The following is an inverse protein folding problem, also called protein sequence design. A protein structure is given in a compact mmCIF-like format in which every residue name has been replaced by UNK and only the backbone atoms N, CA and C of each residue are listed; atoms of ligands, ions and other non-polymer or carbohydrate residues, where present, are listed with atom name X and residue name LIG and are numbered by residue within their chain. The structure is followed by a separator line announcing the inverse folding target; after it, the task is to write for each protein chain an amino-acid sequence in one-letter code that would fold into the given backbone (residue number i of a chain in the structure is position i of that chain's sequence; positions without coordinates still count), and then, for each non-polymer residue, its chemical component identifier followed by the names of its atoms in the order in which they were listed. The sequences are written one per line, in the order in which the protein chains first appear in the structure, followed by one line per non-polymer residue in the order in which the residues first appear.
data_IF_873968064731
#
_entry.id   IF_873968064731
#
_cell.length_a   1.000
_cell.length_b   1.000
_cell.length_c   1.000
_cell.angle_alpha   90.00
_cell.angle_beta   90.00
_cell.angle_gamma   90.00
#
_symmetry.space_group_name_H-M   'P 1'
#
loop_
_entity.id
_entity.type
_entity.pdbx_description
1 polymer ?
#
# COMPACT_ATOMS: atom_id res chain seq x y z
N UNK A 1 3.00 -8.12 10.56
CA UNK A 1 1.50 -8.27 10.68
C UNK A 1 0.96 -9.18 11.19
N UNK A 2 0.84 -10.21 10.84
CA UNK A 2 0.02 -11.66 11.40
C UNK A 2 0.56 -11.84 12.66
N UNK A 3 1.98 -11.96 12.82
CA UNK A 3 2.25 -11.85 14.50
C UNK A 3 2.09 -10.65 15.35
N UNK A 4 2.01 -9.89 14.69
CA UNK A 4 1.07 -8.55 15.03
C UNK A 4 0.07 -8.10 15.30
N UNK A 5 -0.95 -8.87 14.72
CA UNK A 5 -2.46 -9.17 14.83
C UNK A 5 -3.08 -10.19 16.17
N UNK A 6 -2.34 -11.28 15.85
CA UNK A 6 -2.08 -12.09 16.64
C UNK A 6 -1.45 -11.64 17.98
N UNK A 7 -0.39 -10.88 18.02
CA UNK A 7 0.47 -10.51 19.36
C UNK A 7 1.06 -12.06 20.08
N UNK A 8 1.49 -12.63 18.82
CA UNK A 8 2.44 -13.40 18.89
C UNK A 8 4.11 -13.41 17.91
N UNK A 9 4.93 -13.44 18.65
CA UNK A 9 6.04 -13.61 18.16
C UNK A 9 6.30 -14.30 16.40
N UNK A 10 6.78 -13.44 15.64
CA UNK A 10 6.58 -14.32 13.78
C UNK A 10 7.46 -15.47 14.19
N UNK A 11 8.40 -16.20 14.70
CA UNK A 11 8.86 -16.97 14.64
C UNK A 11 8.22 -18.34 15.67
N UNK A 12 7.44 -17.72 16.17
CA UNK A 12 6.64 -18.89 16.75
C UNK A 12 5.34 -19.31 16.18
N UNK A 13 5.14 -18.00 14.80
CA UNK A 13 4.09 -19.32 14.15
C UNK A 13 4.50 -20.28 13.12
N UNK A 14 3.95 -21.31 13.02
CA UNK A 14 4.23 -21.88 11.78
C UNK A 14 3.40 -21.52 10.54
N UNK A 15 3.61 -21.61 9.18
CA UNK A 15 3.02 -21.16 8.21
C UNK A 15 1.98 -21.69 8.14
N UNK A 16 1.85 -23.58 8.20
CA UNK A 16 1.14 -24.41 7.74
C UNK A 16 0.03 -24.47 9.01
N UNK A 17 0.06 -24.17 10.22
CA UNK A 17 -0.70 -24.32 11.32
C UNK A 17 -2.16 -23.41 11.14
N UNK A 18 -3.29 -23.48 11.84
CA UNK A 18 -4.34 -22.80 12.06
C UNK A 18 -4.21 -21.69 12.50
N UNK A 19 -4.32 -20.56 12.08
CA UNK A 19 -4.73 -19.74 13.12
C UNK A 19 -5.17 -19.35 13.92
N UNK A 20 -6.06 -19.58 14.31
CA UNK A 20 -7.03 -19.93 15.43
C UNK A 20 -5.98 -20.61 16.34
N UNK A 21 -5.37 -21.65 16.43
CA UNK A 21 -4.56 -22.17 17.39
C UNK A 21 -3.64 -21.16 18.14
N UNK A 22 -3.49 -20.05 17.12
CA UNK A 22 -2.84 -18.76 18.23
C UNK A 22 -3.88 -17.63 18.34
N UNK A 23 -4.73 -17.51 18.48
CA UNK A 23 -5.89 -17.02 18.83
C UNK A 23 -6.79 -16.37 17.91
N UNK A 24 -6.16 -16.41 16.54
CA UNK A 24 -7.38 -15.64 15.46
C UNK A 24 -8.47 -15.83 15.82
N UNK A 25 -9.74 -14.81 15.96
CA UNK A 25 -10.97 -15.15 16.39
C UNK A 25 -11.88 -14.03 15.40
N UNK A 26 -13.00 -13.81 15.30
CA UNK A 26 -13.94 -12.99 14.44
C UNK A 26 -13.13 -11.57 14.58
N UNK A 27 -12.73 -10.62 15.69
CA UNK A 27 -12.42 -9.13 15.30
C UNK A 27 -10.53 -9.15 14.82
N UNK A 28 -9.97 -10.62 15.39
CA UNK A 28 -8.88 -9.77 14.62
C UNK A 28 -8.73 -10.55 13.22
N UNK A 29 -9.45 -11.67 12.51
CA UNK A 29 -9.77 -11.63 11.38
C UNK A 29 -10.13 -10.94 10.43
N UNK A 30 -11.08 -9.63 11.32
CA UNK A 30 -11.25 -8.40 10.50
C UNK A 30 -9.80 -7.74 10.17
N UNK A 31 -9.49 -7.38 11.44
CA UNK A 31 -8.76 -6.54 11.50
C UNK A 31 -7.42 -6.97 10.07
N UNK A 32 -7.19 -8.44 10.42
CA UNK A 32 -5.99 -8.79 9.37
C UNK A 32 -6.18 -9.01 8.36
N UNK A 33 -7.67 -9.21 7.81
CA UNK A 33 -8.43 -8.88 6.15
C UNK A 33 -8.19 -7.52 5.83
N UNK A 34 -8.23 -6.11 6.69
CA UNK A 34 -7.97 -5.03 6.51
C UNK A 34 -6.45 -4.97 6.42
N UNK A 35 -5.82 -5.04 7.13
CA UNK A 35 -4.04 -4.96 7.21
C UNK A 35 -3.48 -5.62 5.58
N UNK A 36 -4.03 -6.88 5.41
CA UNK A 36 -3.49 -7.56 3.81
C UNK A 36 -4.17 -6.47 2.80
N UNK A 37 -5.34 -5.93 2.77
CA UNK A 37 -6.31 -4.87 1.65
C UNK A 37 -5.22 -3.80 1.44
N UNK A 38 -5.06 -3.18 2.91
CA UNK A 38 -3.93 -2.26 2.95
C UNK A 38 -3.06 -2.48 2.34
N UNK A 39 -2.13 -3.32 2.86
CA UNK A 39 -0.88 -3.97 2.07
C UNK A 39 -0.37 -4.58 0.87
N UNK A 40 -1.92 -4.72 0.21
CA UNK A 40 -1.50 -5.57 -1.06
C UNK A 40 -2.44 -4.49 -2.04
N UNK A 41 -3.51 -3.73 -1.52
CA UNK A 41 -3.58 -2.52 -2.48
C UNK A 41 -4.93 -3.29 -2.67
N UNK A 42 -5.40 -4.15 -2.49
CA UNK A 42 -6.30 -5.40 -2.58
C UNK A 42 -7.98 -4.89 -1.92
N UNK A 43 -9.55 -5.32 -2.22
CA UNK A 43 -10.26 -5.87 -1.98
C UNK A 43 -10.09 -7.02 -1.57
N UNK A 44 -10.60 -7.99 -0.52
CA UNK A 44 -10.23 -9.15 0.05
C UNK A 44 -12.24 -9.35 -0.19
N UNK A 45 -12.45 -9.89 -1.08
CA UNK A 45 -13.86 -10.74 -0.68
C UNK A 45 -14.40 -11.53 0.40
N UNK A 46 -15.46 -11.52 0.87
CA UNK A 46 -15.76 -11.97 2.73
C UNK A 46 -15.70 -13.40 2.45
N UNK A 47 -15.54 -14.17 1.32
CA UNK A 47 -15.77 -15.27 1.00
C UNK A 47 -14.39 -16.22 1.09
N UNK A 48 -13.21 -15.47 0.35
CA UNK A 48 -11.93 -15.69 0.22
C UNK A 48 -11.18 -15.37 1.30
N UNK A 49 -11.79 -14.08 2.68
CA UNK A 49 -11.50 -14.09 3.49
C UNK A 49 -11.64 -14.68 4.65
N UNK A 50 -12.81 -15.36 4.66
CA UNK A 50 -13.22 -16.49 5.29
C UNK A 50 -12.38 -17.72 5.45
N UNK A 51 -11.80 -18.02 4.20
CA UNK A 51 -10.44 -19.28 3.60
C UNK A 51 -9.10 -18.43 4.24
N UNK A 52 -8.79 -17.70 4.71
CA UNK A 52 -7.41 -17.28 5.08
C UNK A 52 -6.97 -17.86 6.52
N UNK A 53 -7.17 -19.31 6.98
CA UNK A 53 -6.85 -20.21 7.98
C UNK A 53 -5.39 -20.00 8.34
N UNK A 54 -4.73 -20.03 7.26
CA UNK A 54 -2.75 -20.03 7.80
C UNK A 54 -2.21 -19.32 7.21
N UNK A 55 -0.72 -18.83 7.41
CA UNK A 55 0.35 -18.09 6.86
C UNK A 55 -0.01 -18.22 5.34
N UNK A 56 0.11 -19.78 4.61
CA UNK A 56 0.41 -19.97 3.53
C UNK A 56 -1.02 -19.67 2.66
N UNK A 57 -2.14 -20.19 3.55
CA UNK A 57 -3.64 -19.53 2.75
C UNK A 57 -3.31 -17.84 2.24
N UNK A 58 -2.43 -16.84 3.16
CA UNK A 58 -2.26 -15.67 2.93
C UNK A 58 -1.38 -15.42 1.98
N UNK A 59 -0.04 -16.32 2.12
CA UNK A 59 1.02 -15.64 0.88
C UNK A 59 0.25 -16.53 -0.76
N UNK A 60 -0.13 -17.23 -0.40
CA UNK A 60 -1.58 -17.87 -1.50
C UNK A 60 -1.60 -16.93 -2.53
N UNK A 61 -2.59 -16.70 -1.82
CA UNK A 61 -4.07 -15.20 -1.93
C UNK A 61 -3.06 -14.22 -2.77
N UNK A 62 -2.14 -13.95 -1.86
CA UNK A 62 -1.45 -12.47 -2.32
C UNK A 62 -0.49 -12.83 -3.51
N UNK A 63 0.29 -13.83 -3.50
CA UNK A 63 0.63 -14.14 -4.94
C UNK A 63 -0.12 -14.56 -6.00
N UNK A 64 -1.43 -15.20 -5.75
CA UNK A 64 -2.75 -14.73 -7.05
C UNK A 64 -2.41 -13.50 -7.36
N UNK A 65 -3.04 -12.67 -6.24
CA UNK A 65 -3.43 -11.44 -7.06
C UNK A 65 -2.37 -11.03 -7.15
N UNK A 66 -1.40 -11.16 -6.63
CA UNK A 66 0.17 -10.35 -7.51
C UNK A 66 0.27 -11.02 -9.42
N UNK A 67 -0.15 -12.34 -9.30
CA UNK A 67 0.13 -13.16 -10.64
C UNK A 67 -1.36 -12.09 -11.56
N UNK A 68 -2.38 -12.02 -11.33
CA UNK A 68 -3.16 -11.56 -11.97
C UNK A 68 -2.98 -10.09 -11.87
N UNK A 69 -1.80 -9.20 -11.00
CA UNK A 69 -2.01 -7.69 -11.65
C UNK A 69 -1.28 -7.20 -12.91
N UNK A 70 -2.41 -6.14 -13.02
CA UNK A 70 -1.84 -5.67 -14.79
C UNK A 70 -1.62 -3.86 -14.00
N UNK A 71 -0.57 -3.32 -14.84
CA UNK A 71 -0.32 -2.11 -14.84
C UNK A 71 -0.78 -0.89 -15.25
N UNK A 72 -1.33 0.21 -14.39
CA UNK A 72 -2.44 0.77 -14.77
C UNK A 72 -2.07 2.15 -15.47
N UNK A 73 -2.70 2.05 -16.76
CA UNK A 73 -2.51 3.89 -17.47
C UNK A 73 -3.33 4.91 -16.75
N UNK A 74 -2.09 5.95 -16.55
CA UNK A 74 -2.73 6.78 -15.96
C UNK A 74 -1.50 8.24 -16.30
N UNK A 75 -2.46 9.41 -16.19
CA UNK A 75 -1.52 10.67 -16.18
C UNK A 75 -1.59 10.95 -14.90
N UNK A 76 -0.31 11.48 -14.57
CA UNK A 76 0.24 11.67 -12.91
C UNK A 76 1.04 12.99 -13.62
N UNK A 77 -0.02 14.46 -12.85
CA UNK A 77 0.43 15.65 -13.56
C UNK A 77 0.65 15.98 -11.62
N UNK A 78 1.89 16.46 -11.44
CA UNK A 78 2.34 17.68 -10.22
C UNK A 78 2.83 19.10 -10.73
N UNK A 79 3.04 20.29 -10.03
CA UNK A 79 3.48 21.39 -10.46
C UNK A 79 4.37 21.55 -11.76
N UNK A 80 5.47 21.07 -11.69
CA UNK A 80 6.50 20.88 -13.06
C UNK A 80 6.50 19.92 -13.37
N UNK A 81 6.20 18.83 -13.32
CA UNK A 81 6.55 17.76 -13.88
C UNK A 81 5.15 17.01 -14.13
N UNK A 82 5.27 15.92 -15.13
CA UNK A 82 4.17 14.83 -15.26
C UNK A 82 4.97 13.53 -15.60
N UNK A 83 3.69 12.69 -15.69
CA UNK A 83 4.06 10.86 -15.71
C UNK A 83 3.25 10.52 -16.55
N UNK A 84 3.26 9.38 -17.55
CA UNK A 84 2.12 9.41 -17.97
C UNK A 84 2.55 7.37 -19.04
N UNK A 85 3.11 7.30 -18.46
CA UNK A 85 3.88 5.71 -18.26
C UNK A 85 2.64 4.79 -17.87
N UNK A 86 2.55 4.09 -17.97
CA UNK A 86 1.56 2.47 -17.44
C UNK A 86 2.72 2.78 -16.09
N UNK A 87 2.11 2.41 -14.65
CA UNK A 87 2.56 2.23 -13.55
C UNK A 87 2.28 0.89 -12.61
N UNK A 88 2.95 0.71 -12.14
CA UNK A 88 2.22 -1.03 -11.11
C UNK A 88 1.59 -0.37 -9.95
N UNK A 89 2.22 0.95 -9.24
CA UNK A 89 1.56 1.47 -7.93
C UNK A 89 1.66 2.68 -7.74
N UNK A 90 1.53 4.10 -7.15
CA UNK A 90 1.59 5.12 -6.94
C UNK A 90 1.12 5.48 -5.35
N UNK A 91 1.81 5.72 -4.51
CA UNK A 91 1.63 6.39 -3.05
C UNK A 91 1.96 8.05 -3.22
N UNK A 92 1.07 8.94 -3.08
CA UNK A 92 0.80 10.19 -2.31
C UNK A 92 0.76 10.28 -0.97
N UNK A 93 2.00 10.55 -0.42
CA UNK A 93 1.97 10.00 1.32
C UNK A 93 2.17 12.12 1.84
N UNK A 94 1.59 11.61 3.31
CA UNK A 94 2.00 12.64 3.96
C UNK A 94 3.06 12.11 5.42
N UNK A 95 3.32 10.54 5.53
CA UNK A 95 4.05 9.74 6.57
C UNK A 95 4.88 8.55 5.40
N UNK A 96 5.67 8.43 5.96
CA UNK A 96 6.86 7.69 5.35
C UNK A 96 6.07 6.11 6.07
N UNK A 97 5.56 5.79 6.27
CA UNK A 97 4.67 4.36 7.19
C UNK A 97 3.03 4.15 6.48
N UNK A 98 3.30 3.67 5.84
CA UNK A 98 1.61 2.95 5.08
C UNK A 98 1.71 1.17 5.11
N UNK A 99 0.48 1.14 5.58
CA UNK A 99 0.18 -0.56 5.56
C UNK A 99 0.92 -1.79 5.89
N UNK A 100 0.53 -2.53 7.67
CA UNK A 100 1.44 -3.72 7.67
C UNK A 100 2.67 -3.37 8.19
N UNK A 101 3.41 -2.56 7.74
CA UNK A 101 5.19 -2.04 8.71
C UNK A 101 5.82 -2.17 7.22
N UNK A 102 5.36 -1.52 6.42
CA UNK A 102 5.60 -0.78 4.87
C UNK A 102 6.28 0.36 5.49
N UNK A 103 7.20 1.04 4.75
CA UNK A 103 7.71 2.81 4.56
C UNK A 103 8.88 3.25 3.65
N UNK A 104 8.08 4.16 3.02
CA UNK A 104 9.08 4.69 1.92
C UNK A 104 10.18 5.04 2.23
N UNK A 105 11.31 5.09 1.81
CA UNK A 105 12.70 5.95 2.15
C UNK A 105 12.94 7.48 1.71
N UNK A 106 11.45 8.20 1.74
CA UNK A 106 11.56 9.39 1.04
C UNK A 106 11.36 10.19 2.29
N UNK A 107 11.34 11.66 2.34
CA UNK A 107 12.04 12.55 3.77
C UNK A 107 11.02 13.54 3.99
N UNK A 108 9.33 12.79 3.56
CA UNK A 108 8.16 13.26 3.77
C UNK A 108 8.12 13.39 5.40
N UNK A 109 7.17 14.61 5.68
CA UNK A 109 6.96 14.63 7.33
C UNK A 109 5.66 14.77 7.51
N UNK A 110 5.36 15.30 8.67
CA UNK A 110 3.75 15.54 8.52
C UNK A 110 3.51 17.16 8.57
N UNK A 111 4.65 17.99 8.41
CA UNK A 111 4.88 19.22 8.94
C UNK A 111 5.19 20.23 7.65
N UNK A 112 5.98 19.91 6.79
CA UNK A 112 6.92 20.12 5.66
C UNK A 112 6.00 20.80 4.55
N UNK A 113 4.49 20.73 4.38
CA UNK A 113 3.90 21.59 3.70
C UNK A 113 4.11 20.37 2.39
N UNK A 114 4.95 19.56 1.76
CA UNK A 114 4.52 18.78 0.89
C UNK A 114 4.43 17.84 1.05
N UNK A 115 3.75 16.93 -0.19
CA UNK A 115 3.73 15.44 -0.25
C UNK A 115 5.00 14.59 -0.85
N UNK A 116 5.14 13.55 -0.87
CA UNK A 116 6.28 13.28 -1.49
C UNK A 116 5.53 12.25 -2.30
N UNK A 117 5.56 12.23 -3.43
CA UNK A 117 5.06 10.93 -4.83
C UNK A 117 5.57 10.07 -5.00
N UNK A 118 5.50 9.05 -4.78
CA UNK A 118 6.48 7.93 -5.10
C UNK A 118 5.71 6.74 -5.87
N UNK A 119 5.79 6.91 -7.71
CA UNK A 119 5.57 6.53 -8.18
C UNK A 119 6.40 5.04 -9.23
N UNK A 120 5.85 3.90 -8.75
CA UNK A 120 6.79 2.53 -8.98
C UNK A 120 6.18 2.57 -10.98
N UNK A 121 6.93 2.61 -11.64
CA UNK A 121 6.70 1.88 -13.30
C UNK A 121 6.35 0.90 -13.87
N UNK A 122 5.76 0.60 -14.66
CA UNK A 122 5.26 -0.74 -15.31
C UNK A 122 6.24 -2.17 -15.29
N UNK A 123 5.88 -3.02 -13.92
CA UNK A 123 7.25 -3.36 -14.61
C UNK A 123 6.27 -4.82 -14.33
N UNK A 124 7.68 -6.31 -15.17
CA UNK A 124 7.02 -7.70 -14.56
C UNK A 124 6.77 -8.28 -13.23
N UNK A 125 5.62 -9.20 -13.22
CA UNK A 125 5.13 -9.38 -11.63
C UNK A 125 6.31 -9.95 -10.79
N UNK A 126 7.59 -10.19 -10.98
CA UNK A 126 8.41 -10.79 -10.65
C UNK A 126 8.95 -9.67 -9.84
N UNK A 127 9.14 -8.86 -9.94
CA UNK A 127 9.43 -7.29 -9.69
C UNK A 127 8.73 -6.64 -8.77
N UNK A 128 7.48 -7.24 -8.68
CA UNK A 128 6.06 -6.52 -7.81
C UNK A 128 6.28 -7.07 -6.49
N UNK A 129 7.21 -8.36 -5.85
CA UNK A 129 7.76 -9.15 -4.99
C UNK A 129 9.20 -8.26 -4.28
N UNK A 130 10.15 -7.56 -5.62
CA UNK A 130 10.77 -6.55 -4.88
C UNK A 130 10.56 -5.37 -4.43
N UNK A 131 9.22 -5.03 -4.83
CA UNK A 131 8.65 -3.75 -4.38
C UNK A 131 8.46 -3.63 -2.94
N UNK A 132 7.54 -5.33 -2.77
CA UNK A 132 6.88 -5.53 -1.67
C UNK A 132 8.50 -5.57 -0.67
N UNK A 133 8.77 -6.19 -1.11
CA UNK A 133 10.50 -6.56 -0.11
C UNK A 133 11.01 -5.24 -0.02
N UNK A 134 11.03 -4.08 -0.81
CA UNK A 134 11.56 -3.02 -0.91
C UNK A 134 11.38 -1.77 0.16
N UNK A 135 9.85 -2.11 0.65
CA UNK A 135 8.91 -0.87 1.11
C UNK A 135 9.20 -1.13 2.70
N UNK A 136 9.27 -2.85 2.79
CA UNK A 136 9.45 -3.56 3.85
C UNK A 136 10.60 -2.92 4.74
N UNK A 137 11.67 -3.01 3.55
CA UNK A 137 13.35 -2.73 4.29
C UNK A 137 13.48 -1.13 4.43
N UNK A 138 12.32 -0.20 3.86
CA UNK A 138 13.02 1.74 3.31
C UNK A 138 14.10 1.44 2.33
N UNK A 139 13.42 0.71 1.43
CA UNK A 139 14.89 0.56 0.17
C UNK A 139 14.11 0.94 -1.61
N UNK A 140 12.98 1.60 -1.20
CA UNK A 140 12.11 1.90 -2.16
C UNK A 140 12.59 2.46 -3.23
N UNK A 141 13.33 3.63 -2.64
CA UNK A 141 14.05 4.77 -3.96
C UNK A 141 14.89 4.45 -4.53
N UNK A 142 16.00 3.10 -4.31
CA UNK A 142 16.88 1.90 -4.55
C UNK A 142 16.60 1.41 -5.57
N UNK A 143 15.57 1.02 -6.15
CA UNK A 143 15.11 0.81 -7.55
C UNK A 143 15.15 1.82 -8.58
N UNK A 144 15.70 1.61 -9.32
CA UNK A 144 15.32 1.96 -10.95
C UNK A 144 13.96 1.78 -11.62
N UNK A 145 12.93 1.40 -10.81
CA UNK A 145 11.84 1.47 -11.20
C UNK A 145 10.62 2.61 -10.17
N UNK A 146 11.74 2.81 -9.19
CA UNK A 146 11.05 4.20 -8.37
C UNK A 146 11.38 5.66 -9.24
N UNK A 147 10.43 6.18 -9.18
CA UNK A 147 10.48 7.53 -9.51
C UNK A 147 9.64 8.17 -8.25
N UNK A 148 10.52 9.03 -7.57
CA UNK A 148 10.19 10.06 -6.72
C UNK A 148 10.27 12.03 -6.70
N UNK A 149 8.78 12.26 -6.63
CA UNK A 149 8.81 13.36 -6.31
C UNK A 149 8.62 14.39 -5.22
N UNK A 150 8.41 15.65 -5.09
CA UNK A 150 8.26 16.33 -3.92
C UNK A 150 6.83 17.71 -4.61
N UNK A 151 5.77 17.45 -3.85
CA UNK A 151 4.59 18.70 -4.71
C UNK A 151 4.03 18.69 -3.68
N UNK A 152 2.95 20.22 -3.64
CA UNK A 152 1.72 20.70 -3.02
C UNK A 152 0.90 19.90 -3.23
N UNK A 153 0.59 20.20 -5.19
CA UNK A 153 -0.70 19.46 -5.40
C UNK A 153 -0.39 17.99 -6.33
N UNK A 154 -1.17 17.37 -6.38
CA UNK A 154 -1.36 15.94 -7.62
C UNK A 154 -2.59 15.82 -8.14
N UNK A 155 -2.56 16.20 -9.95
CA UNK A 155 -3.47 15.50 -10.28
C UNK A 155 -3.16 14.17 -10.76
N UNK A 156 -4.22 13.27 -10.58
CA UNK A 156 -4.45 11.78 -10.94
C UNK A 156 -5.35 11.74 -12.05
N UNK A 157 -5.35 11.00 -13.42
CA UNK A 157 -5.70 10.85 -14.26
C UNK A 157 -5.67 9.27 -15.15
N UNK A 158 -6.50 8.30 -14.32
CA UNK A 158 -6.27 7.19 -15.03
C UNK A 158 -7.27 7.00 -16.04
N UNK A 159 -7.05 5.97 -17.03
CA UNK A 159 -7.30 5.81 -18.38
C UNK A 159 -8.45 4.65 -18.32
N UNK A 160 -9.04 4.72 -17.19
CA UNK A 160 -10.31 3.77 -16.80
C UNK A 160 -10.88 4.19 -15.89
N UNK A 161 -11.70 4.16 -14.97
CA UNK A 161 -12.04 4.01 -13.69
C UNK A 161 -11.32 2.82 -12.92
N UNK A 162 -10.82 3.84 -11.69
CA UNK A 162 -9.36 2.82 -10.71
C UNK A 162 -9.89 3.28 -9.30
N UNK A 163 -9.86 1.94 -8.78
CA UNK A 163 -9.57 2.38 -7.21
C UNK A 163 -8.70 3.27 -6.53
N UNK A 164 -9.05 3.92 -6.10
CA UNK A 164 -8.09 5.48 -5.05
C UNK A 164 -8.61 5.24 -3.56
N UNK A 165 -7.16 4.73 -3.01
CA UNK A 165 -7.15 4.41 -1.42
C UNK A 165 -6.91 5.78 -0.72
N UNK A 166 -7.53 6.33 0.14
CA UNK A 166 -7.54 7.32 1.30
C UNK A 166 -7.80 7.04 2.47
N UNK A 167 -6.50 7.12 2.76
CA UNK A 167 -6.28 6.58 4.79
C UNK A 167 -7.56 5.81 5.28
N UNK A 168 -7.05 4.32 4.09
CA UNK A 168 -7.93 3.42 4.48
C UNK A 168 -9.55 2.94 3.79
N UNK A 169 -10.23 3.75 3.48
CA UNK A 169 -11.19 3.64 2.35
C UNK A 169 -10.94 3.73 1.21
N UNK A 170 -11.53 3.14 0.32
CA UNK A 170 -11.35 2.85 -1.02
C UNK A 170 -12.80 3.27 -2.00
N UNK A 171 -12.29 3.94 -3.34
CA UNK A 171 -13.41 4.97 -3.81
C UNK A 171 -13.19 4.76 -5.35
N UNK A 172 -13.86 4.20 -6.71
CA UNK A 172 -13.68 4.32 -7.07
C UNK A 172 -13.76 5.50 -8.36
N UNK A 173 -12.49 6.53 -8.98
CA UNK A 173 -12.22 7.69 -9.04
C UNK A 173 -11.70 7.39 -10.83
N UNK A 174 -12.41 8.68 -11.50
CA UNK A 174 -11.97 9.00 -12.90
C UNK A 174 -11.22 9.97 -12.90
N UNK A 175 -10.54 10.65 -11.91
CA UNK A 175 -10.09 11.83 -11.98
C UNK A 175 -9.61 11.39 -10.18
N UNK A 176 -9.11 12.23 -9.64
CA UNK A 176 -8.29 12.99 -8.27
C UNK A 176 -7.53 14.21 -8.66
N UNK A 177 -7.70 15.09 -8.06
CA UNK A 177 -6.76 16.25 -7.45
C UNK A 177 -6.58 16.44 -5.63
N UNK A 178 -5.32 16.39 -5.35
CA UNK A 178 -4.63 16.48 -3.85
C UNK A 178 -4.11 17.23 -3.78
N UNK A 179 -4.63 17.85 -2.61
CA UNK A 179 -3.44 19.53 -2.23
C UNK A 179 -3.56 19.66 -1.04
N UNK A 180 -2.00 19.86 -0.52
CA UNK A 180 -1.89 19.81 0.21
C UNK A 180 -2.52 21.28 1.32
N UNK A 181 -3.32 21.38 2.28
CA UNK A 181 -3.30 22.32 3.17
C UNK A 181 -2.36 22.44 4.34
N UNK A 182 -1.57 23.41 4.28
CA UNK A 182 -0.18 23.68 4.72
C UNK A 182 -0.52 24.27 6.70
N UNK A 183 -0.29 23.02 7.62
CA UNK A 183 -0.81 23.34 9.17
C UNK A 183 -1.99 23.81 9.47
N UNK A 184 -3.02 23.51 8.80
CA UNK A 184 -4.38 23.54 8.86
C UNK A 184 -5.05 23.11 10.24
N UNK A 185 -4.68 21.75 10.54
CA UNK A 185 -4.67 21.18 11.79
C UNK A 185 -3.94 21.70 13.06
N UNK A 186 -4.45 21.80 14.34
CA UNK A 186 -3.20 22.07 15.44
C UNK A 186 -4.05 20.95 16.38
N UNK A 187 -2.40 19.88 16.46
CA UNK A 187 -2.77 18.46 17.04
C UNK A 187 -1.99 18.89 18.45
N UNK A 188 -2.46 18.24 19.61
CA UNK A 188 -1.68 18.20 20.56
C UNK A 188 0.05 17.51 20.66
N UNK A 189 1.22 17.58 20.98
CA UNK A 189 2.31 17.37 20.84
C UNK A 189 2.51 16.07 21.61
N UNK A 190 2.49 14.71 20.98
CA UNK A 190 2.61 13.74 21.50
C UNK A 190 4.00 13.61 22.13
#
# INVERSE_FOLDING_TARGET
MVGEVLWVAADDIRAAAQLIDYGLDSPTAIELTIQLEQAFGIEIPEDAASQLNSVDDIVATALANIATHTPLRVEIRGTDWEHRTPITNIGVIKSVHFAGGMYYDTPVTRADGHFDVNIWDAVGRARILALIAGLYRGKFSTSSAAICHRDTAVELRPDRPAPLELDGEITVVESARLEVLPRVLKVCAA
#
